data_IF_396975141294
#
_entry.id   IF_396975141294
#
_cell.length_a   1.000
_cell.length_b   1.000
_cell.length_c   1.000
_cell.angle_alpha   90.00
_cell.angle_beta   90.00
_cell.angle_gamma   90.00
#
_symmetry.space_group_name_H-M   'P 1'
#
loop_
_entity.id
_entity.type
_entity.pdbx_description
1 polymer ?
#
# COMPACT_ATOMS: atom_id res chain seq x y z
N UNK A 1 -22.66 12.02 -9.29
CA UNK A 1 -21.83 12.19 -10.30
C UNK A 1 -20.48 12.50 -9.96
N UNK A 2 -20.07 13.67 -9.94
CA UNK A 2 -18.76 13.61 -9.53
C UNK A 2 -18.22 13.02 -8.41
N UNK A 3 -19.17 12.84 -7.55
CA UNK A 3 -18.31 12.39 -5.82
C UNK A 3 -17.95 10.93 -6.13
N UNK A 4 -18.67 10.25 -6.67
CA UNK A 4 -18.31 8.85 -6.91
C UNK A 4 -16.93 8.82 -7.69
N UNK A 5 -16.59 9.35 -8.54
CA UNK A 5 -15.74 9.53 -9.24
C UNK A 5 -13.88 10.16 -8.54
N UNK A 6 -14.68 11.29 -7.77
CA UNK A 6 -13.36 11.53 -6.95
C UNK A 6 -12.93 10.77 -5.67
N UNK A 7 -14.03 9.98 -5.18
CA UNK A 7 -13.93 9.39 -4.07
C UNK A 7 -12.61 8.27 -4.56
N UNK A 8 -13.26 7.63 -5.73
CA UNK A 8 -12.18 6.67 -6.31
C UNK A 8 -10.71 7.24 -6.08
N UNK A 9 -10.59 8.60 -6.84
CA UNK A 9 -9.24 9.16 -7.27
C UNK A 9 -8.46 9.38 -5.77
N UNK A 10 -9.36 9.62 -4.68
CA UNK A 10 -9.16 10.12 -3.52
C UNK A 10 -8.06 8.58 -3.17
N UNK A 11 -8.98 7.83 -3.08
CA UNK A 11 -8.96 6.09 -2.50
C UNK A 11 -7.54 5.85 -3.17
N UNK A 12 -7.42 5.88 -4.71
CA UNK A 12 -6.35 5.85 -5.18
C UNK A 12 -5.10 6.47 -4.61
N UNK A 13 -4.87 8.03 -4.54
CA UNK A 13 -4.56 8.53 -3.68
C UNK A 13 -3.54 7.94 -2.59
N UNK A 14 -4.63 7.70 -1.43
CA UNK A 14 -4.54 7.37 -0.32
C UNK A 14 -3.92 6.05 -0.60
N UNK A 15 -3.90 5.09 -1.32
CA UNK A 15 -3.45 4.00 -1.25
C UNK A 15 -1.70 4.14 -1.63
N UNK A 16 -1.84 4.86 -3.04
CA UNK A 16 -0.35 5.27 -3.29
C UNK A 16 0.93 5.94 -1.87
N UNK A 17 -0.13 7.10 -1.39
CA UNK A 17 0.73 7.08 -0.08
C UNK A 17 0.91 6.03 0.95
N UNK A 18 0.34 5.09 1.06
CA UNK A 18 0.67 4.02 2.23
C UNK A 18 1.17 3.17 1.93
N UNK A 19 1.71 3.01 0.41
CA UNK A 19 2.45 2.52 -0.28
C UNK A 19 3.71 2.96 0.10
N UNK A 20 4.37 4.14 0.20
CA UNK A 20 5.38 5.07 0.01
C UNK A 20 5.95 4.46 1.75
N UNK A 21 4.51 4.70 2.72
CA UNK A 21 4.94 4.78 4.00
C UNK A 21 5.38 3.27 4.41
N UNK A 22 4.47 2.22 3.78
CA UNK A 22 5.61 0.91 4.11
C UNK A 22 6.64 0.77 3.24
N UNK A 23 7.08 1.33 2.30
CA UNK A 23 8.39 1.17 2.20
C UNK A 23 9.14 1.81 2.75
N UNK A 24 8.61 3.16 3.48
CA UNK A 24 9.45 3.19 4.13
C UNK A 24 10.08 2.40 5.72
N UNK A 25 8.49 2.29 6.27
CA UNK A 25 8.87 1.40 7.15
C UNK A 25 9.79 -0.20 7.11
N UNK A 26 9.84 -0.52 5.72
CA UNK A 26 10.23 -2.14 5.39
C UNK A 26 12.07 -1.23 5.66
N UNK A 27 12.35 -0.54 5.07
CA UNK A 27 13.89 0.29 5.05
C UNK A 27 14.07 0.50 7.18
N UNK A 28 13.46 0.67 7.82
CA UNK A 28 13.67 0.89 9.25
C UNK A 28 13.61 -0.47 9.97
N UNK A 29 12.58 -1.13 9.29
CA UNK A 29 12.77 -2.32 9.90
C UNK A 29 14.16 -3.18 9.93
N UNK A 30 14.92 -2.67 8.93
CA UNK A 30 16.16 -3.17 8.52
C UNK A 30 17.42 -2.66 9.92
N UNK A 31 16.98 -1.92 10.55
CA UNK A 31 17.64 -1.21 12.25
C UNK A 31 17.20 -2.40 12.89
N UNK A 32 16.37 -2.83 12.66
CA UNK A 32 16.40 -4.08 14.24
C UNK A 32 17.13 -5.17 14.21
N UNK A 33 16.69 -5.98 15.37
CA UNK A 33 17.67 -7.53 15.30
C UNK A 33 17.26 -8.21 14.03
N UNK A 34 18.09 -9.57 14.16
CA UNK A 34 17.54 -10.19 13.16
C UNK A 34 16.51 -10.73 13.10
N UNK A 35 15.98 -11.28 14.02
CA UNK A 35 14.85 -12.05 14.38
C UNK A 35 13.50 -11.02 14.07
N UNK A 36 13.34 -9.44 14.67
CA UNK A 36 12.54 -8.88 14.65
C UNK A 36 12.01 -8.12 13.22
N UNK A 37 13.53 -8.05 12.18
CA UNK A 37 13.12 -7.68 11.16
C UNK A 37 13.05 -8.75 10.45
N UNK A 38 13.20 -9.93 10.65
CA UNK A 38 12.32 -10.49 9.68
C UNK A 38 11.15 -11.28 9.26
N UNK A 39 10.49 -10.81 10.57
CA UNK A 39 9.35 -10.90 10.57
C UNK A 39 8.34 -9.71 10.43
N UNK A 40 9.10 -8.49 10.74
CA UNK A 40 8.30 -7.30 10.40
C UNK A 40 8.28 -7.46 8.53
N UNK A 41 9.61 -7.59 8.18
CA UNK A 41 9.51 -7.77 6.82
C UNK A 41 8.44 -8.44 6.24
N UNK A 42 7.87 -9.41 6.71
CA UNK A 42 7.16 -10.50 6.13
C UNK A 42 5.41 -10.00 5.99
N UNK A 43 5.49 -9.16 7.14
CA UNK A 43 4.21 -8.64 7.00
C UNK A 43 4.35 -7.43 6.39
N UNK A 44 5.12 -6.71 6.50
CA UNK A 44 5.30 -5.71 5.45
C UNK A 44 4.84 -5.83 4.32
N UNK A 45 5.65 -6.82 4.21
CA UNK A 45 5.70 -7.13 2.01
C UNK A 45 4.41 -7.73 1.38
N UNK A 46 3.68 -8.20 2.73
CA UNK A 46 2.49 -8.69 2.64
C UNK A 46 1.30 -7.51 2.70
N UNK A 47 1.77 -6.56 3.14
CA UNK A 47 0.96 -5.29 3.02
C UNK A 47 1.25 -4.14 1.74
N UNK A 48 2.15 -4.42 1.45
CA UNK A 48 2.40 -3.86 0.14
C UNK A 48 1.94 -4.52 -0.78
N UNK A 49 1.60 -6.10 -0.95
CA UNK A 49 1.02 -6.71 -2.18
C UNK A 49 -0.07 -6.47 -1.95
N UNK A 50 -0.78 -6.27 -0.86
CA UNK A 50 -2.25 -6.08 -0.84
C UNK A 50 -2.65 -4.50 -1.18
N UNK A 51 -1.88 -3.09 -0.75
CA UNK A 51 -2.27 -2.15 -1.14
C UNK A 51 -1.91 -2.58 -2.55
N UNK A 52 -1.20 -3.15 -3.25
CA UNK A 52 -0.41 -3.04 -4.91
C UNK A 52 -2.24 -3.21 -5.52
N UNK A 53 -2.49 -4.35 -5.07
CA UNK A 53 -4.02 -5.18 -5.23
C UNK A 53 -4.31 -4.60 -5.25
N UNK A 54 -5.29 -3.51 -4.16
CA UNK A 54 -6.19 -2.99 -4.51
C UNK A 54 -5.96 -1.41 -4.98
N UNK A 55 -4.58 -1.56 -5.39
CA UNK A 55 -4.62 -0.16 -6.69
C UNK A 55 -4.83 -0.74 -7.85
N UNK A 56 -4.87 -1.75 -8.43
CA UNK A 56 -4.86 -2.16 -9.50
C UNK A 56 -6.41 -2.78 -9.29
N UNK A 57 -7.26 -2.55 -8.74
CA UNK A 57 -8.61 -3.16 -8.29
C UNK A 57 -9.22 -1.76 -8.74
N UNK A 58 -9.12 -0.60 -7.82
CA UNK A 58 -9.44 0.47 -8.01
C UNK A 58 -9.42 1.07 -10.13
N UNK A 59 -7.95 0.71 -10.57
CA UNK A 59 -7.95 0.87 -11.93
C UNK A 59 -8.36 0.54 -12.84
N UNK A 60 -9.14 -0.82 -12.58
CA UNK A 60 -9.20 -1.66 -13.64
C UNK A 60 -11.33 -1.42 -13.34
N UNK A 61 -12.00 -0.67 -12.17
CA UNK A 61 -13.06 -0.67 -11.65
C UNK A 61 -13.29 0.68 -12.25
N UNK A 62 -12.24 1.71 -12.38
CA UNK A 62 -12.70 3.09 -13.36
C UNK A 62 -12.30 2.74 -15.04
N UNK A 63 -12.04 1.68 -15.07
CA UNK A 63 -12.23 1.24 -16.71
C UNK A 63 -13.75 1.09 -17.19
N UNK A 64 -13.89 0.71 -15.95
CA UNK A 64 -15.97 -0.59 -16.32
C UNK A 64 -16.34 0.41 -16.86
#
# INVERSE_FOLDING_TARGET
>A
MGKEWRMAESQLDELRNMRVLLEEARGLARNLAYHRRVRLEAVLERAVEEVDRQIEDLRSDGRG
#
